data_IF_454113113780
#
_entry.id   IF_454113113780
#
_cell.length_a   1.000
_cell.length_b   1.000
_cell.length_c   1.000
_cell.angle_alpha   90.00
_cell.angle_beta   90.00
_cell.angle_gamma   90.00
#
_symmetry.space_group_name_H-M   'P 1'
#
loop_
_entity.id
_entity.type
_entity.pdbx_description
1 polymer ?
#
# COMPACT_ATOMS: atom_id res chain seq x y z
N UNK A 1 14.33 16.62 -3.44
CA UNK A 1 13.63 17.65 -3.19
C UNK A 1 12.61 18.09 -2.72
N UNK A 2 12.21 18.52 -1.02
CA UNK A 2 11.24 18.90 -0.42
C UNK A 2 10.02 19.33 -0.71
N UNK A 3 8.83 18.41 -0.96
CA UNK A 3 7.90 19.50 -1.39
C UNK A 3 6.94 19.66 -0.68
N UNK A 4 6.94 21.03 -0.18
CA UNK A 4 6.51 21.78 0.83
C UNK A 4 5.35 23.31 0.83
N UNK A 5 4.90 23.69 -0.44
CA UNK A 5 3.81 24.41 -1.30
C UNK A 5 2.66 23.67 -1.45
N UNK A 6 1.60 24.01 -0.63
CA UNK A 6 0.07 23.56 -1.08
C UNK A 6 -0.62 24.67 -1.39
N UNK A 7 -1.82 24.36 -2.69
CA UNK A 7 -2.41 25.07 -2.97
C UNK A 7 -4.17 24.58 -2.78
N UNK A 8 -4.78 24.97 -2.18
CA UNK A 8 -6.06 25.05 -1.69
C UNK A 8 -6.97 25.07 -3.38
N UNK A 9 -8.03 24.34 -3.54
CA UNK A 9 -8.99 24.50 -4.73
C UNK A 9 -9.97 24.10 -4.04
N UNK A 10 -11.44 24.69 -5.19
CA UNK A 10 -12.49 24.44 -4.68
C UNK A 10 -13.28 23.11 -5.54
N UNK A 11 -14.20 22.41 -4.98
CA UNK A 11 -14.55 21.52 -6.02
C UNK A 11 -16.18 21.61 -5.21
N UNK A 12 -16.78 21.59 -6.75
CA UNK A 12 -18.71 21.14 -6.23
C UNK A 12 -18.07 20.10 -5.87
N UNK A 13 -19.27 19.33 -5.31
CA UNK A 13 -19.53 17.83 -4.97
C UNK A 13 -19.32 16.69 -6.16
N UNK A 14 -20.24 17.72 -6.89
CA UNK A 14 -20.24 16.58 -8.51
C UNK A 14 -19.00 16.33 -9.39
N UNK A 15 -18.00 17.20 -8.95
CA UNK A 15 -16.15 17.34 -9.50
C UNK A 15 -15.83 16.86 -8.43
N UNK A 16 -15.36 16.38 -7.20
CA UNK A 16 -15.11 16.17 -6.60
C UNK A 16 -15.81 14.27 -6.76
N UNK A 17 -16.48 13.77 -6.41
CA UNK A 17 -17.61 12.61 -7.36
C UNK A 17 -16.69 12.03 -8.47
N UNK A 18 -16.23 12.92 -9.30
CA UNK A 18 -15.51 12.87 -10.90
C UNK A 18 -14.04 12.33 -10.76
N UNK A 19 -13.38 13.36 -9.96
CA UNK A 19 -12.19 13.10 -9.46
C UNK A 19 -11.98 11.69 -8.79
N UNK A 20 -12.90 11.46 -7.85
CA UNK A 20 -12.41 9.98 -7.11
C UNK A 20 -12.70 8.87 -7.91
N UNK A 21 -13.71 8.63 -8.49
CA UNK A 21 -14.19 7.70 -9.44
C UNK A 21 -13.13 7.41 -10.40
N UNK A 22 -12.61 8.73 -11.12
CA UNK A 22 -11.41 8.56 -11.97
C UNK A 22 -10.39 8.56 -11.38
N UNK A 23 -9.57 8.65 -10.24
CA UNK A 23 -8.41 8.27 -9.59
C UNK A 23 -8.58 6.70 -9.19
N UNK A 24 -9.76 6.38 -8.81
CA UNK A 24 -10.34 4.86 -8.07
C UNK A 24 -10.19 3.97 -9.24
N UNK A 25 -10.81 4.12 -10.46
CA UNK A 25 -10.27 3.32 -11.59
C UNK A 25 -8.78 3.39 -11.56
N UNK A 26 -7.87 4.41 -11.47
CA UNK A 26 -6.57 4.47 -11.73
C UNK A 26 -5.67 3.60 -10.81
N UNK A 27 -6.41 3.61 -9.50
CA UNK A 27 -5.20 3.21 -8.01
C UNK A 27 -4.62 3.95 -7.76
N UNK A 28 -4.98 5.37 -7.99
CA UNK A 28 -3.92 6.35 -7.43
C UNK A 28 -4.91 7.21 -6.63
N UNK A 29 -3.78 8.09 -5.70
CA UNK A 29 -5.06 8.87 -5.01
C UNK A 29 -5.81 10.44 -5.75
N UNK A 30 -6.81 10.58 -5.10
CA UNK A 30 -7.41 11.79 -6.00
C UNK A 30 -6.33 13.10 -5.88
N UNK A 31 -5.11 13.11 -4.86
CA UNK A 31 -4.16 14.47 -4.69
C UNK A 31 -3.41 13.95 -6.04
N UNK A 32 -2.99 12.92 -5.97
CA UNK A 32 -2.07 12.19 -7.22
C UNK A 32 -2.48 12.99 -8.55
N UNK A 33 -4.21 12.36 -8.86
CA UNK A 33 -4.48 12.59 -10.15
C UNK A 33 -4.98 14.29 -10.89
N UNK A 34 -5.32 14.99 -9.64
CA UNK A 34 -5.88 16.27 -9.82
C UNK A 34 -4.05 17.28 -9.87
N UNK A 35 -3.25 16.33 -9.33
CA UNK A 35 -1.47 17.08 -9.69
C UNK A 35 -1.10 17.02 -11.10
N UNK A 36 -1.46 15.72 -11.34
CA UNK A 36 -0.95 14.93 -12.81
C UNK A 36 -1.69 15.97 -13.91
N UNK A 37 -3.05 16.21 -14.07
CA UNK A 37 -4.04 16.91 -14.46
C UNK A 37 -3.32 18.51 -15.00
N UNK A 38 -2.99 18.84 -13.50
CA UNK A 38 -2.46 20.29 -13.57
C UNK A 38 -1.33 20.37 -14.35
N UNK A 39 -0.50 19.62 -14.02
CA UNK A 39 1.07 19.78 -14.86
C UNK A 39 0.83 19.64 -16.24
N UNK A 40 -0.12 18.61 -16.72
CA UNK A 40 -0.23 18.52 -17.72
C UNK A 40 -1.38 19.72 -18.69
N UNK A 41 -1.63 20.10 -18.04
CA UNK A 41 -2.36 21.56 -18.75
C UNK A 41 -1.62 23.02 -18.56
N UNK A 42 -0.57 22.90 -17.51
CA UNK A 42 -0.06 23.72 -17.67
C UNK A 42 1.24 23.55 -18.62
N UNK A 43 1.93 22.53 -19.00
CA UNK A 43 2.74 21.48 -19.75
C UNK A 43 2.23 22.49 -20.85
N UNK A 44 1.20 21.94 -21.51
CA UNK A 44 0.62 22.33 -22.69
C UNK A 44 0.76 23.47 -23.29
N UNK A 45 0.13 24.52 -21.87
CA UNK A 45 0.11 26.16 -22.25
C UNK A 45 1.31 26.68 -22.36
N UNK A 46 2.44 25.86 -21.79
CA UNK A 46 3.85 26.44 -22.17
C UNK A 46 4.21 26.08 -23.42
N UNK A 47 3.47 25.56 -24.49
CA UNK A 47 4.22 24.89 -25.96
C UNK A 47 4.97 24.27 -25.62
N UNK A 48 5.46 23.42 -24.57
CA UNK A 48 6.20 22.26 -24.49
C UNK A 48 5.70 20.92 -25.31
N UNK A 49 6.34 20.84 -26.19
CA UNK A 49 5.66 19.60 -26.89
C UNK A 49 5.56 18.42 -25.91
N UNK A 50 4.69 17.49 -25.93
CA UNK A 50 4.92 16.27 -24.93
C UNK A 50 5.86 15.08 -25.16
N UNK A 51 7.09 15.71 -25.04
CA UNK A 51 7.98 15.03 -25.30
C UNK A 51 8.79 14.69 -23.71
N UNK A 52 8.77 13.33 -23.79
CA UNK A 52 9.88 12.70 -22.84
C UNK A 52 9.76 13.41 -21.28
N UNK A 53 8.50 13.46 -20.79
CA UNK A 53 7.58 12.92 -19.53
C UNK A 53 8.02 11.66 -18.89
N UNK A 54 8.71 11.40 -19.49
CA UNK A 54 9.19 10.06 -18.88
C UNK A 54 8.64 9.97 -17.42
N UNK A 55 7.67 8.95 -17.25
CA UNK A 55 6.82 9.40 -15.99
C UNK A 55 7.64 9.22 -14.77
N UNK A 56 7.39 10.78 -13.93
CA UNK A 56 6.85 11.11 -13.02
C UNK A 56 5.15 11.12 -12.26
N UNK A 57 4.67 10.22 -13.12
CA UNK A 57 4.32 8.65 -12.31
C UNK A 57 5.00 8.52 -11.67
N UNK A 58 5.64 8.68 -10.02
CA UNK A 58 5.94 7.18 -9.40
C UNK A 58 5.58 6.17 -10.32
N UNK A 59 5.73 5.29 -11.47
CA UNK A 59 5.17 4.19 -11.45
C UNK A 59 5.49 3.32 -9.99
N UNK A 60 4.35 3.48 -9.41
CA UNK A 60 4.43 1.86 -8.48
C UNK A 60 4.36 0.85 -9.31
N UNK A 61 5.81 0.51 -8.95
CA UNK A 61 5.61 -0.81 -10.19
C UNK A 61 4.50 -1.93 -9.84
N UNK A 62 4.13 -2.19 -11.06
CA UNK A 62 2.79 -2.96 -10.94
C UNK A 62 3.33 -3.78 -10.24
N UNK A 63 3.03 -4.62 -9.44
CA UNK A 63 2.86 -5.98 -9.09
C UNK A 63 2.68 -6.76 -9.82
N UNK A 64 3.73 -7.59 -10.29
CA UNK A 64 3.45 -8.84 -11.04
C UNK A 64 2.18 -9.43 -10.51
N UNK A 65 1.68 -10.05 -11.47
CA UNK A 65 0.29 -11.08 -10.88
C UNK A 65 1.18 -12.34 -9.83
N UNK A 66 2.17 -12.76 -9.86
CA UNK A 66 3.01 -13.13 -9.03
C UNK A 66 3.97 -13.01 -7.64
N UNK A 67 3.96 -11.08 -8.02
CA UNK A 67 4.24 -10.71 -6.73
C UNK A 67 3.08 -10.53 -5.88
N UNK A 68 1.96 -10.44 -6.43
CA UNK A 68 0.54 -10.42 -5.89
C UNK A 68 0.23 -11.57 -5.18
N UNK A 69 0.21 -12.51 -6.05
CA UNK A 69 -0.11 -14.29 -5.58
C UNK A 69 1.28 -13.99 -4.16
N UNK A 70 2.19 -13.86 -4.02
CA UNK A 70 3.11 -13.96 -2.65
C UNK A 70 2.91 -13.21 -1.73
N UNK A 71 2.29 -11.86 -1.93
CA UNK A 71 1.58 -11.03 -0.96
C UNK A 71 -0.05 -11.83 -0.46
N UNK A 72 -0.66 -11.88 -1.58
CA UNK A 72 -1.70 -12.57 -0.68
C UNK A 72 -1.53 -13.58 -0.29
N UNK A 73 -0.84 -14.88 -0.34
CA UNK A 73 -0.17 -15.76 0.32
C UNK A 73 -0.04 -15.51 1.93
N UNK A 74 0.96 -14.18 1.72
CA UNK A 74 1.79 -13.93 2.89
C UNK A 74 0.44 -13.41 4.30
N UNK A 75 -0.14 -12.74 3.21
CA UNK A 75 -1.38 -12.14 4.23
C UNK A 75 -2.59 -13.29 4.76
N UNK A 76 -2.31 -14.23 4.10
CA UNK A 76 -3.82 -15.37 4.36
C UNK A 76 -2.80 -16.18 5.88
N UNK A 77 -1.33 -16.11 5.76
CA UNK A 77 -0.72 -16.65 6.88
C UNK A 77 -0.68 -15.28 7.91
N UNK A 78 -0.59 -14.37 8.26
CA UNK A 78 -0.54 -13.43 8.85
C UNK A 78 -2.22 -13.45 9.70
N UNK A 79 -2.91 -13.62 8.90
CA UNK A 79 -4.24 -13.83 9.23
C UNK A 79 -4.61 -15.04 10.50
N UNK A 80 -3.68 -15.82 9.85
CA UNK A 80 -3.89 -17.15 10.27
C UNK A 80 -2.85 -16.95 12.10
N UNK A 81 -1.95 -16.64 11.74
CA UNK A 81 -1.61 -16.50 13.15
C UNK A 81 -1.87 -15.50 14.20
N UNK A 82 -2.37 -14.47 13.38
CA UNK A 82 -3.87 -13.82 14.42
C UNK A 82 -4.81 -14.04 14.94
N UNK A 83 -4.94 -15.18 13.83
CA UNK A 83 -6.52 -15.54 15.11
C UNK A 83 -5.93 -16.71 16.12
N UNK A 84 -4.42 -17.53 15.84
CA UNK A 84 -3.83 -18.14 17.09
C UNK A 84 -3.87 -17.77 18.41
N UNK A 85 -3.25 -16.25 17.91
CA UNK A 85 -2.58 -15.68 18.95
C UNK A 85 -4.13 -14.96 19.84
N UNK A 86 -5.46 -14.51 19.19
CA UNK A 86 -6.41 -14.38 19.94
C UNK A 86 -6.64 -15.19 20.65
N UNK A 87 -6.80 -16.45 20.31
CA UNK A 87 -7.18 -17.38 20.77
C UNK A 87 -6.20 -17.89 21.89
N UNK A 88 -5.38 -17.71 22.00
CA UNK A 88 -4.16 -17.51 23.43
C UNK A 88 -4.48 -16.64 24.20
N UNK A 89 -4.92 -15.56 23.48
CA UNK A 89 -5.14 -14.20 24.82
C UNK A 89 -6.81 -14.69 25.27
N UNK A 90 -7.41 -15.13 24.45
CA UNK A 90 -8.88 -15.90 25.07
C UNK A 90 -8.59 -16.58 26.28
N UNK A 91 -7.81 -17.90 25.82
CA UNK A 91 -7.01 -18.79 26.58
C UNK A 91 -6.76 -18.25 27.70
N UNK A 92 -5.81 -17.14 27.83
CA UNK A 92 -5.41 -16.59 28.84
C UNK A 92 -6.30 -15.45 30.15
N UNK A 93 -7.00 -14.92 29.26
CA UNK A 93 -8.18 -14.35 30.29
C UNK A 93 -9.10 -15.55 30.52
N UNK A 94 -9.14 -16.48 30.29
CA UNK A 94 -9.68 -17.76 30.75
C UNK A 94 -8.65 -18.38 31.97
N UNK A 95 -7.47 -18.23 32.36
CA UNK A 95 -6.88 -18.25 33.39
C UNK A 95 -6.24 -19.97 32.81
N UNK A 96 -6.22 -20.00 31.74
CA UNK A 96 -6.17 -21.10 30.99
C UNK A 96 -4.82 -21.51 29.93
N UNK A 97 -4.14 -20.45 30.27
CA UNK A 97 -2.62 -19.96 29.53
C UNK A 97 -1.33 -21.15 29.94
N UNK A 98 -0.90 -21.46 28.74
CA UNK A 98 -0.12 -22.82 28.77
C UNK A 98 0.89 -22.38 27.85
N UNK A 99 2.34 -21.78 28.50
CA UNK A 99 2.93 -20.65 28.35
C UNK A 99 3.77 -22.27 27.36
N UNK A 100 3.67 -23.12 27.27
CA UNK A 100 4.75 -24.06 26.39
C UNK A 100 3.98 -24.02 24.66
N UNK A 101 2.80 -23.86 24.89
CA UNK A 101 2.20 -23.65 24.01
C UNK A 101 2.46 -22.53 23.16
N UNK A 102 2.45 -21.44 23.66
CA UNK A 102 3.21 -20.00 23.38
C UNK A 102 4.13 -19.96 22.63
N UNK A 103 5.22 -20.31 23.09
CA UNK A 103 6.38 -20.72 21.96
C UNK A 103 6.62 -20.94 20.88
N UNK A 104 6.06 -22.09 20.74
CA UNK A 104 5.90 -22.13 18.97
C UNK A 104 5.03 -21.30 18.15
N UNK A 105 4.04 -20.45 18.77
CA UNK A 105 3.05 -19.60 18.22
C UNK A 105 3.87 -18.10 17.88
N UNK A 106 4.90 -17.94 18.78
CA UNK A 106 5.56 -16.88 18.67
C UNK A 106 6.79 -16.84 17.82
N UNK A 107 7.27 -18.07 17.87
CA UNK A 107 8.40 -18.17 16.82
C UNK A 107 8.03 -18.22 15.27
N UNK A 108 6.49 -18.88 14.93
CA UNK A 108 5.89 -19.16 13.78
C UNK A 108 5.96 -17.82 13.50
N UNK A 109 5.27 -16.93 14.01
CA UNK A 109 5.14 -15.26 13.72
C UNK A 109 6.47 -14.69 13.59
N UNK A 110 7.34 -14.57 14.11
CA UNK A 110 8.73 -14.29 13.97
C UNK A 110 9.67 -14.00 12.94
N UNK A 111 9.04 -15.76 12.40
CA UNK A 111 9.64 -16.14 11.18
C UNK A 111 8.58 -16.28 9.99
N UNK A 112 7.33 -15.85 10.02
CA UNK A 112 7.01 -14.78 9.32
C UNK A 112 6.86 -13.52 8.81
N UNK A 113 7.16 -13.08 10.09
CA UNK A 113 7.52 -11.24 9.69
C UNK A 113 8.77 -10.86 9.31
N UNK A 114 9.70 -11.93 9.00
CA UNK A 114 11.08 -11.87 8.76
C UNK A 114 10.95 -12.01 7.02
N UNK A 115 9.57 -12.82 6.73
CA UNK A 115 9.88 -13.25 5.40
C UNK A 115 9.04 -11.63 4.69
N UNK A 116 7.71 -11.65 5.81
CA UNK A 116 7.12 -10.76 5.38
C UNK A 116 7.85 -9.30 5.45
N UNK A 117 9.18 -8.72 5.78
CA UNK A 117 10.45 -7.88 6.03
C UNK A 117 10.93 -8.32 4.44
N UNK A 118 11.37 -9.31 4.47
CA UNK A 118 12.08 -9.42 3.05
C UNK A 118 11.26 -9.21 2.23
N UNK A 119 10.34 -9.80 1.67
CA UNK A 119 9.24 -9.36 0.58
C UNK A 119 8.85 -7.70 0.41
N UNK A 120 9.01 -7.21 1.79
CA UNK A 120 8.55 -6.14 1.53
C UNK A 120 9.64 -4.83 1.49
N UNK A 121 10.73 -5.02 2.30
CA UNK A 121 11.69 -4.53 2.54
C UNK A 121 12.78 -4.31 1.20
N UNK A 122 12.24 -4.72 0.18
CA UNK A 122 13.36 -4.75 -0.58
C UNK A 122 14.71 -5.49 -1.20
N UNK A 123 14.98 -6.12 0.24
CA UNK A 123 16.18 -7.29 0.33
C UNK A 123 16.55 -8.01 -0.64
N UNK A 124 15.62 -8.67 -1.22
CA UNK A 124 15.37 -9.74 -2.03
C UNK A 124 15.21 -9.97 -4.01
N UNK A 125 15.85 -8.83 -3.70
CA UNK A 125 15.84 -8.61 -5.68
C UNK A 125 17.37 -8.38 -6.61
N UNK A 126 17.66 -9.23 -7.15
CA UNK A 126 19.05 -9.39 -8.05
C UNK A 126 19.29 -8.49 -8.30
#
# INVERSE_FOLDING_TARGET
MSRHQRIDTRFSDAELALVERVAGRRGIAPSAFVRGAACAAASTMEGRAPDDQKASATAKPSLTPEQVAVIDATRIEVKRAGVNLNQLMRASHQGVLDLGALAPVVEALAEQVGRAIEVFGGKGQP
#
